data_IF_224108304108
#
_entry.id   IF_224108304108
#
_cell.length_a   1.000
_cell.length_b   1.000
_cell.length_c   1.000
_cell.angle_alpha   90.00
_cell.angle_beta   90.00
_cell.angle_gamma   90.00
#
_symmetry.space_group_name_H-M   'P 1'
#
loop_
_entity.id
_entity.type
_entity.pdbx_description
1 polymer ?
#
# COMPACT_ATOMS: atom_id res chain seq x y z
N UNK A 1 30.11 6.33 -6.91
CA UNK A 1 28.44 6.11 -7.40
C UNK A 1 28.78 4.28 -6.68
N UNK A 2 28.24 4.46 -5.12
CA UNK A 2 27.93 2.75 -4.80
C UNK A 2 26.65 2.71 -4.91
N UNK A 3 25.86 1.97 -5.62
CA UNK A 3 24.75 1.13 -6.11
C UNK A 3 23.94 0.45 -4.97
N UNK A 4 23.72 1.08 -3.67
CA UNK A 4 23.18 -0.17 -2.41
C UNK A 4 21.91 -0.51 -2.91
N UNK A 5 21.74 -1.72 -2.98
CA UNK A 5 20.49 -2.62 -3.37
C UNK A 5 19.66 -3.15 -2.09
N UNK A 6 18.95 -2.76 -2.37
CA UNK A 6 17.86 -3.19 -1.15
C UNK A 6 16.30 -3.28 -1.53
N UNK A 7 16.03 -4.54 -0.42
CA UNK A 7 14.64 -5.19 -1.05
C UNK A 7 13.59 -4.97 -0.06
N UNK A 8 12.77 -4.90 -0.40
CA UNK A 8 11.40 -3.87 0.43
C UNK A 8 10.41 -5.04 0.74
N UNK A 9 9.68 -5.58 1.58
CA UNK A 9 8.95 -6.47 2.10
C UNK A 9 7.68 -6.23 0.91
N UNK A 10 7.19 -7.39 0.43
CA UNK A 10 5.64 -7.33 -0.49
C UNK A 10 4.82 -7.13 0.66
N UNK A 11 3.88 -6.30 0.47
CA UNK A 11 2.30 -5.93 0.93
C UNK A 11 1.64 -6.99 1.91
N UNK A 12 1.38 -7.09 2.72
CA UNK A 12 0.47 -8.11 3.17
C UNK A 12 -1.17 -7.70 3.36
N UNK A 13 -1.67 -7.95 2.85
CA UNK A 13 -3.00 -7.70 2.59
C UNK A 13 -4.47 -8.12 3.61
N UNK A 14 -3.69 -9.23 4.67
CA UNK A 14 -4.48 -9.56 6.04
C UNK A 14 -5.69 -8.31 6.63
N UNK A 15 -5.45 -7.11 6.31
CA UNK A 15 -6.71 -6.41 6.74
C UNK A 15 -7.58 -6.29 6.01
N UNK A 16 -7.41 -6.82 4.32
CA UNK A 16 -8.79 -6.78 3.50
C UNK A 16 -9.39 -8.37 4.25
N UNK A 17 -9.09 -9.28 4.62
CA UNK A 17 -9.91 -10.15 4.89
C UNK A 17 -11.08 -9.73 5.97
N UNK A 18 -11.49 -8.83 6.67
CA UNK A 18 -12.70 -8.43 6.91
C UNK A 18 -13.26 -7.75 6.41
N UNK A 19 -13.39 -6.83 5.09
CA UNK A 19 -14.65 -6.07 4.22
C UNK A 19 -14.36 -6.95 3.15
N UNK A 20 -13.97 -8.28 2.92
CA UNK A 20 -14.03 -9.30 2.25
C UNK A 20 -15.15 -10.64 2.78
N UNK A 21 -14.85 -10.56 3.97
CA UNK A 21 -15.77 -11.13 5.08
C UNK A 21 -17.52 -10.63 4.67
N UNK A 22 -17.39 -9.37 5.28
CA UNK A 22 -18.55 -8.32 5.04
C UNK A 22 -19.10 -8.62 3.77
N UNK A 23 -18.61 -8.28 2.74
CA UNK A 23 -18.98 -8.39 1.20
C UNK A 23 -19.58 -9.86 1.00
N UNK A 24 -19.32 -11.33 1.69
CA UNK A 24 -19.65 -12.65 0.92
C UNK A 24 -21.07 -12.36 1.99
N UNK A 25 -21.12 -12.01 3.27
CA UNK A 25 -22.26 -12.41 4.17
C UNK A 25 -23.19 -11.08 3.73
N UNK A 26 -22.85 -10.13 3.26
CA UNK A 26 -23.81 -9.41 2.90
C UNK A 26 -24.42 -10.02 1.21
N UNK A 27 -23.81 -10.75 0.38
CA UNK A 27 -24.14 -11.10 -0.81
C UNK A 27 -25.12 -12.57 -0.62
N UNK A 28 -24.77 -13.00 0.72
CA UNK A 28 -26.15 -14.23 0.94
C UNK A 28 -27.18 -13.67 1.85
N UNK A 29 -27.19 -12.44 2.34
CA UNK A 29 -28.46 -11.91 2.97
C UNK A 29 -28.86 -11.14 1.87
N UNK A 30 -28.76 -10.79 0.35
CA UNK A 30 -28.98 -10.79 -0.48
C UNK A 30 -29.67 -11.65 -0.77
N UNK A 31 -28.85 -12.95 -1.61
CA UNK A 31 -29.46 -13.79 -2.32
C UNK A 31 -30.71 -14.27 -1.36
N UNK A 32 -30.64 -14.34 0.03
CA UNK A 32 -31.43 -15.44 0.96
C UNK A 32 -32.77 -14.22 0.85
N UNK A 33 -32.94 -12.51 1.13
CA UNK A 33 -33.39 -12.02 1.17
C UNK A 33 -34.33 -12.10 -0.34
N UNK A 34 -33.86 -12.00 -1.55
CA UNK A 34 -34.63 -12.38 -2.85
C UNK A 34 -35.38 -13.65 -2.52
N UNK A 35 -34.80 -14.74 -2.29
CA UNK A 35 -35.08 -16.26 -2.46
C UNK A 35 -36.54 -16.11 -1.50
N UNK A 36 -36.67 -15.96 -0.54
CA UNK A 36 -37.28 -15.87 0.36
C UNK A 36 -38.35 -14.55 0.76
N UNK A 37 -38.12 -13.96 -0.38
CA UNK A 37 -38.80 -12.20 -0.05
C UNK A 37 -38.81 -11.96 1.42
N UNK A 38 -37.95 -12.11 1.93
CA UNK A 38 -37.50 -10.95 3.37
C UNK A 38 -37.07 -9.73 2.72
N UNK A 39 -37.46 -8.90 3.17
CA UNK A 39 -36.94 -7.22 2.82
C UNK A 39 -36.02 -6.76 3.65
N UNK A 40 -36.10 -7.22 5.20
CA UNK A 40 -34.90 -7.17 5.71
C UNK A 40 -33.95 -7.43 5.87
N UNK A 41 -33.75 -8.32 5.72
CA UNK A 41 -32.10 -9.53 5.31
C UNK A 41 -31.85 -8.77 3.85
N UNK A 42 -32.28 -8.72 2.93
CA UNK A 42 -31.93 -8.05 1.76
C UNK A 42 -31.37 -6.91 1.63
N UNK A 43 -32.23 -5.74 2.43
CA UNK A 43 -31.61 -4.56 2.73
C UNK A 43 -30.70 -4.22 3.61
N UNK A 44 -30.27 -5.27 4.86
CA UNK A 44 -29.06 -5.08 5.51
C UNK A 44 -27.75 -5.86 4.68
N UNK A 45 -28.30 -6.97 3.51
CA UNK A 45 -27.45 -7.55 2.99
C UNK A 45 -26.72 -6.37 2.03
N UNK A 46 -27.52 -5.79 0.98
CA UNK A 46 -27.05 -4.57 0.07
C UNK A 46 -26.09 -3.50 1.03
N UNK A 47 -26.74 -2.97 2.19
CA UNK A 47 -25.34 -2.51 2.80
C UNK A 47 -24.71 -2.67 3.27
N UNK A 48 -23.79 -4.17 3.78
CA UNK A 48 -23.31 -4.87 4.09
C UNK A 48 -22.76 -5.42 2.90
N UNK A 49 -22.18 -5.34 1.91
CA UNK A 49 -22.07 -5.90 0.24
C UNK A 49 -21.42 -4.51 -0.03
N UNK A 50 -22.18 -3.56 -0.14
CA UNK A 50 -21.52 -1.79 -0.34
C UNK A 50 -20.54 -1.76 0.12
N UNK A 51 -21.39 -1.31 1.99
CA UNK A 51 -20.28 -0.99 2.55
C UNK A 51 -18.92 -1.90 2.99
N UNK A 52 -19.00 -3.39 2.70
CA UNK A 52 -17.84 -4.01 2.65
C UNK A 52 -16.94 -3.59 1.40
N UNK A 53 -17.45 -3.47 0.05
CA UNK A 53 -16.99 -2.99 -1.46
C UNK A 53 -16.04 -2.08 -1.18
N UNK A 54 -17.00 -0.78 -0.22
CA UNK A 54 -16.16 0.61 -0.14
C UNK A 54 -15.15 0.43 0.64
N UNK A 55 -15.28 0.04 1.87
CA UNK A 55 -14.38 -0.11 2.79
C UNK A 55 -13.18 -1.35 1.99
N UNK A 56 -12.86 -1.85 1.04
CA UNK A 56 -11.99 -3.37 0.46
C UNK A 56 -10.94 -2.07 -0.21
N UNK A 57 -12.14 -1.33 -0.95
CA UNK A 57 -11.44 -0.20 -1.69
C UNK A 57 -10.49 1.06 -1.20
N UNK A 58 -10.97 1.16 -0.29
CA UNK A 58 -10.68 2.60 1.11
C UNK A 58 -9.65 2.10 1.87
N UNK A 59 -9.37 0.49 2.60
CA UNK A 59 -8.38 0.05 3.26
C UNK A 59 -7.37 -0.09 1.77
N UNK A 60 -7.57 -1.24 0.98
CA UNK A 60 -6.37 -1.53 -0.02
C UNK A 60 -5.69 0.04 -0.23
N UNK A 61 -6.32 0.96 -0.67
CA UNK A 61 -5.34 2.56 -1.31
C UNK A 61 -4.90 2.79 -0.13
N UNK A 62 -5.32 2.89 1.15
CA UNK A 62 -4.70 3.52 2.22
C UNK A 62 -3.61 2.38 2.72
N UNK A 63 -3.85 1.30 3.01
CA UNK A 63 -3.01 0.18 3.30
C UNK A 63 -2.07 0.07 2.22
N UNK A 64 -2.02 0.34 1.27
CA UNK A 64 -0.74 -0.01 0.03
C UNK A 64 -0.31 1.18 -0.17
N UNK A 65 -0.73 2.73 0.32
CA UNK A 65 -0.13 3.70 0.52
C UNK A 65 0.90 3.49 1.33
N UNK A 66 0.63 3.29 2.89
CA UNK A 66 1.33 3.59 4.25
C UNK A 66 2.30 2.10 4.56
N UNK A 67 2.05 0.90 3.77
CA UNK A 67 2.94 0.07 3.78
C UNK A 67 4.50 0.48 3.42
N UNK A 68 4.13 1.19 1.54
CA UNK A 68 4.96 1.50 0.40
C UNK A 68 6.15 2.44 1.46
N UNK A 69 5.35 3.45 2.12
CA UNK A 69 6.16 4.29 2.77
C UNK A 69 7.21 3.75 4.19
N UNK A 70 6.28 2.93 4.87
CA UNK A 70 7.02 2.18 5.88
C UNK A 70 8.03 1.47 6.16
N UNK A 71 8.19 0.38 4.40
CA UNK A 71 9.22 -0.40 4.20
C UNK A 71 10.44 0.63 3.38
N UNK A 72 9.81 1.65 2.69
CA UNK A 72 11.20 2.37 2.12
C UNK A 72 12.15 3.24 3.18
N UNK A 73 11.32 3.40 4.51
CA UNK A 73 11.59 4.21 5.43
C UNK A 73 12.99 3.16 6.37
N UNK A 74 12.34 1.55 6.57
CA UNK A 74 13.07 0.75 7.24
C UNK A 74 13.97 0.55 6.43
N UNK A 75 13.61 0.18 5.24
CA UNK A 75 14.95 -0.03 4.15
C UNK A 75 16.04 0.85 4.16
N UNK A 76 16.06 2.30 4.28
CA UNK A 76 17.17 3.53 4.25
C UNK A 76 17.37 3.22 5.82
N UNK A 77 16.92 3.21 6.96
CA UNK A 77 16.77 3.18 8.27
C UNK A 77 17.98 2.14 8.23
N UNK A 78 17.93 1.18 7.77
CA UNK A 78 18.89 0.05 7.99
C UNK A 78 20.32 0.40 7.22
N UNK A 79 20.28 1.22 6.32
CA UNK A 79 21.50 1.71 5.44
C UNK A 79 22.13 2.47 6.68
N UNK A 80 21.65 3.03 7.58
CA UNK A 80 22.25 4.08 8.42
C UNK A 80 21.78 5.14 8.20
N UNK A 81 20.85 5.69 7.48
CA UNK A 81 19.89 7.05 7.21
C UNK A 81 19.05 7.08 8.19
N UNK A 82 19.36 8.12 8.98
CA UNK A 82 18.05 8.65 9.74
C UNK A 82 17.18 9.84 9.01
N UNK A 83 15.73 9.97 9.74
CA UNK A 83 14.90 10.41 9.33
C UNK A 83 14.39 10.33 7.90
N UNK A 84 14.38 9.54 6.68
CA UNK A 84 14.11 9.50 5.67
C UNK A 84 12.89 10.35 5.25
N UNK A 85 12.56 11.26 4.83
CA UNK A 85 11.61 12.01 3.69
C UNK A 85 11.80 11.34 2.71
N UNK A 86 10.21 11.49 1.88
CA UNK A 86 10.11 11.06 0.50
C UNK A 86 9.73 12.58 -0.35
N UNK A 87 10.24 12.86 -1.25
CA UNK A 87 9.44 13.57 -2.21
C UNK A 87 8.68 12.83 -3.38
N UNK A 88 7.62 13.58 -3.99
CA UNK A 88 6.48 12.98 -4.60
C UNK A 88 7.31 12.02 -5.72
N UNK A 89 7.04 11.34 -5.87
CA UNK A 89 7.25 9.86 -7.10
C UNK A 89 7.05 10.67 -8.12
N UNK A 90 8.02 10.18 -9.11
CA UNK A 90 7.43 10.29 -10.54
C UNK A 90 6.67 9.57 -10.85
N UNK A 91 6.35 8.51 -10.66
CA UNK A 91 5.29 7.41 -11.34
C UNK A 91 3.85 7.79 -11.37
N UNK A 92 3.29 7.54 -12.09
CA UNK A 92 1.71 7.32 -12.65
C UNK A 92 1.16 6.30 -11.95
N UNK A 93 0.72 6.92 -10.61
CA UNK A 93 -0.27 6.16 -9.61
C UNK A 93 -0.84 5.50 -10.44
N UNK A 94 -0.87 3.74 -10.31
CA UNK A 94 -1.41 2.58 -10.86
C UNK A 94 -0.73 2.04 -11.67
N UNK A 95 0.30 2.45 -12.58
CA UNK A 95 1.50 2.21 -13.30
C UNK A 95 2.04 0.41 -12.95
N UNK A 96 2.38 -0.55 -13.28
CA UNK A 96 2.92 -1.45 -13.44
C UNK A 96 4.67 -1.26 -13.04
N UNK A 97 4.91 0.05 -12.93
CA UNK A 97 6.38 0.50 -12.85
C UNK A 97 6.28 1.27 -11.91
N UNK A 98 6.39 0.90 -10.69
CA UNK A 98 6.78 2.13 -9.66
C UNK A 98 7.90 3.33 -10.10
N UNK A 99 7.58 4.47 -10.29
CA UNK A 99 8.43 5.27 -10.71
C UNK A 99 9.54 5.44 -9.77
N UNK A 100 10.52 6.32 -10.03
CA UNK A 100 11.57 6.86 -9.07
C UNK A 100 11.28 7.82 -7.97
N UNK A 101 11.72 7.46 -7.14
CA UNK A 101 11.22 8.35 -5.28
C UNK A 101 12.37 8.57 -5.19
N UNK A 102 12.69 9.84 -4.75
CA UNK A 102 13.07 11.13 -4.27
C UNK A 102 13.00 11.19 -2.88
N UNK A 103 14.36 10.85 -1.81
CA UNK A 103 14.18 11.40 -0.79
C UNK A 103 15.37 11.99 -0.15
N UNK A 104 14.82 12.66 1.01
CA UNK A 104 15.78 13.33 2.13
C UNK A 104 16.31 12.57 3.13
N UNK A 105 17.05 12.22 3.47
CA UNK A 105 17.64 11.87 4.87
C UNK A 105 19.05 12.28 5.28
N UNK A 106 19.11 11.72 6.43
CA UNK A 106 20.58 12.39 7.58
C UNK A 106 21.36 11.25 7.02
N UNK A 107 21.94 11.27 6.62
CA UNK A 107 23.31 10.17 6.90
C UNK A 107 24.66 10.32 7.51
N UNK A 108 25.25 9.84 9.19
CA UNK A 108 26.20 10.55 9.77
C UNK A 108 26.56 11.99 10.25
N UNK A 109 24.75 12.40 10.13
CA UNK A 109 24.89 13.65 10.74
C UNK A 109 24.76 14.77 9.73
N UNK A 110 25.01 14.51 8.03
CA UNK A 110 24.73 15.39 7.01
C UNK A 110 23.31 15.28 6.43
N UNK A 111 23.22 16.15 6.04
CA UNK A 111 21.70 16.09 4.97
C UNK A 111 22.21 15.76 3.82
N UNK A 112 21.29 13.76 3.48
CA UNK A 112 21.50 13.34 1.62
C UNK A 112 20.96 13.41 1.13
N UNK A 113 20.52 13.45 -0.32
CA UNK A 113 19.58 13.80 -0.99
C UNK A 113 19.97 12.57 -1.98
N UNK A 114 18.45 11.45 -1.92
CA UNK A 114 19.28 10.77 -3.02
C UNK A 114 17.89 9.92 -3.92
N UNK A 115 17.83 9.29 -4.56
CA UNK A 115 16.28 8.44 -5.67
C UNK A 115 16.74 7.11 -5.16
N UNK A 116 15.33 6.23 -4.89
CA UNK A 116 15.14 4.97 -4.83
C UNK A 116 15.02 4.64 -6.68
N UNK A 117 15.59 4.22 -7.29
CA UNK A 117 15.53 3.58 -8.63
C UNK A 117 15.17 2.06 -9.02
N UNK A 118 13.75 2.01 -9.24
CA UNK A 118 13.20 0.38 -9.13
C UNK A 118 14.10 -0.74 -10.38
N UNK A 119 14.25 -1.62 -9.52
CA UNK A 119 15.40 -2.45 -10.58
C UNK A 119 14.42 -3.92 -10.34
N UNK A 120 13.42 -3.84 -10.49
CA UNK A 120 12.18 -4.91 -10.97
C UNK A 120 12.34 -6.18 -9.54
N UNK A 121 10.97 -6.12 -9.62
CA UNK A 121 10.12 -6.58 -8.72
C UNK A 121 10.09 -5.77 -6.84
N UNK A 122 10.67 -6.25 -6.57
CA UNK A 122 10.75 -6.04 -4.64
C UNK A 122 12.25 -5.20 -4.47
N UNK A 123 12.73 -5.04 -5.51
CA UNK A 123 14.44 -4.47 -5.73
C UNK A 123 14.67 -3.52 -6.00
N UNK A 124 15.32 -2.19 -5.07
CA UNK A 124 15.39 -0.62 -5.37
C UNK A 124 16.58 -0.32 -5.59
N UNK A 125 17.39 0.32 -6.36
CA UNK A 125 18.89 0.83 -6.23
C UNK A 125 18.55 2.32 -5.36
N UNK A 126 19.42 2.43 -4.17
CA UNK A 126 19.95 3.62 -3.56
C UNK A 126 20.93 4.51 -4.17
N UNK A 127 20.50 5.17 -4.78
CA UNK A 127 21.33 6.29 -5.56
C UNK A 127 21.16 7.88 -4.98
N UNK A 128 22.52 8.07 -4.43
CA UNK A 128 22.95 9.47 -3.67
C UNK A 128 22.91 10.64 -4.70
N UNK A 129 21.94 11.53 -4.55
CA UNK A 129 22.44 12.63 -5.30
C UNK A 129 22.98 13.98 -4.36
N UNK A 130 23.79 14.03 -4.51
CA UNK A 130 24.94 15.40 -3.65
C UNK A 130 23.95 16.29 -3.21
#
# INVERSE_FOLDING_TARGET
MNDVVVTLEPWDPWPLVYPAIAMVLGAVLVFVGVLREVRWARDIGIVALVGGGLALIGLLAFLSGTWDQAQRRDALVELGYEDPTFAGSTGIVGSTTPGDVEFTATLDGESVTGTLEWLGGDRWAVVESQ
#
